data_IF_497486077755
#
_entry.id   IF_497486077755
#
_cell.length_a   1.000
_cell.length_b   1.000
_cell.length_c   1.000
_cell.angle_alpha   90.00
_cell.angle_beta   90.00
_cell.angle_gamma   90.00
#
_symmetry.space_group_name_H-M   'P 1'
#
loop_
_entity.id
_entity.type
_entity.pdbx_description
1 polymer ?
#
# COMPACT_ATOMS: atom_id res chain seq x y z
N UNK A 1 -0.81 28.21 3.79
CA UNK A 1 -1.39 26.83 3.54
C UNK A 1 -1.72 26.15 4.77
N UNK A 2 -3.34 25.50 4.64
CA UNK A 2 -3.79 24.46 6.00
C UNK A 2 -3.42 23.51 5.95
N UNK A 3 -2.31 22.95 6.25
CA UNK A 3 -1.97 21.46 6.44
C UNK A 3 -3.09 21.06 6.35
N UNK A 4 -3.76 20.65 6.13
CA UNK A 4 -4.62 19.19 6.03
C UNK A 4 -4.04 18.12 7.28
N UNK A 5 -4.59 18.03 8.33
CA UNK A 5 -3.62 17.04 9.04
C UNK A 5 -4.16 15.87 8.61
N UNK A 6 -3.34 15.13 7.58
CA UNK A 6 -3.32 13.90 7.15
C UNK A 6 -3.25 13.20 8.53
N UNK A 7 -4.01 11.93 8.66
CA UNK A 7 -4.11 10.94 10.10
C UNK A 7 -2.87 10.06 9.31
N UNK A 8 -2.21 9.89 10.21
CA UNK A 8 -1.18 9.24 9.78
C UNK A 8 -1.39 7.49 10.59
N UNK A 9 -0.54 6.67 9.96
CA UNK A 9 -0.28 4.82 11.08
C UNK A 9 0.56 4.43 10.98
N UNK A 10 1.34 3.63 11.76
CA UNK A 10 2.67 3.63 11.55
C UNK A 10 2.35 1.74 10.43
N UNK A 11 3.45 1.10 9.88
CA UNK A 11 3.37 0.44 9.08
C UNK A 11 3.16 -1.23 9.68
N UNK A 12 3.92 -1.16 10.50
CA UNK A 12 3.48 -2.17 11.75
C UNK A 12 2.18 -2.11 12.15
N UNK A 13 1.66 -1.24 12.46
CA UNK A 13 0.31 -1.45 12.98
C UNK A 13 -0.20 -1.93 12.08
N UNK A 14 -0.28 -1.67 10.62
CA UNK A 14 -1.02 -1.92 9.65
C UNK A 14 -1.31 -3.85 9.08
N UNK A 15 0.31 -4.05 9.62
CA UNK A 15 0.94 -5.15 9.19
C UNK A 15 0.03 -6.64 10.42
N UNK A 16 0.17 -5.88 11.73
CA UNK A 16 -0.67 -6.34 13.10
C UNK A 16 -2.05 -6.55 12.46
N UNK A 17 -2.66 -5.94 11.80
CA UNK A 17 -3.87 -6.06 11.97
C UNK A 17 -4.46 -6.60 11.16
N UNK A 18 -3.66 -6.63 9.61
CA UNK A 18 -4.29 -7.09 8.05
C UNK A 18 -3.42 -8.11 7.62
N UNK A 19 -2.12 -8.20 8.51
CA UNK A 19 -1.17 -9.51 8.39
C UNK A 19 0.07 -8.74 7.05
N UNK A 20 1.34 -10.04 6.83
CA UNK A 20 2.49 -9.26 6.46
C UNK A 20 1.91 -9.58 5.11
N UNK A 21 1.83 -8.46 3.89
CA UNK A 21 2.25 -8.26 2.76
C UNK A 21 2.88 -9.03 1.98
N UNK A 22 2.86 -9.30 0.95
CA UNK A 22 3.42 -9.75 -0.41
C UNK A 22 3.58 -8.84 -1.45
N UNK A 23 4.91 -8.73 -1.90
CA UNK A 23 5.21 -7.69 -2.92
C UNK A 23 4.37 -8.20 -4.39
N UNK A 24 3.91 -6.94 -5.33
CA UNK A 24 3.20 -7.35 -6.41
C UNK A 24 4.04 -6.95 -7.58
N UNK A 25 4.02 -7.61 -8.22
CA UNK A 25 4.94 -6.68 -9.76
C UNK A 25 3.71 -6.64 -11.06
N UNK A 26 3.66 -5.99 -11.33
CA UNK A 26 2.65 -5.61 -12.45
C UNK A 26 3.65 -5.99 -14.14
N UNK A 27 3.16 -7.32 -14.39
CA UNK A 27 3.72 -7.71 -15.56
C UNK A 27 2.90 -7.30 -16.62
N UNK A 28 1.44 -6.87 -16.35
CA UNK A 28 1.16 -6.21 -16.98
C UNK A 28 -0.04 -5.55 -16.94
N UNK A 29 -0.92 -4.52 -17.89
CA UNK A 29 -1.82 -3.56 -17.55
C UNK A 29 -2.34 -3.82 -16.07
N UNK A 30 -2.64 -2.83 -15.10
CA UNK A 30 -3.34 -2.94 -14.37
C UNK A 30 -5.05 -3.34 -14.70
N UNK A 31 -5.53 -2.41 -16.01
CA UNK A 31 -6.65 -3.16 -16.10
C UNK A 31 -7.27 -4.51 -16.95
N UNK A 32 -6.25 -5.28 -17.26
CA UNK A 32 -6.03 -6.31 -17.71
C UNK A 32 -5.92 -7.45 -16.59
N UNK A 33 -5.00 -6.84 -15.55
CA UNK A 33 -4.96 -7.56 -14.64
C UNK A 33 -6.20 -7.99 -13.45
N UNK A 34 -6.90 -9.33 -14.00
CA UNK A 34 -7.68 -9.78 -13.05
C UNK A 34 -7.60 -9.81 -12.08
N UNK A 35 -6.51 -10.61 -11.25
CA UNK A 35 -5.92 -10.90 -10.12
C UNK A 35 -5.49 -9.44 -8.97
N UNK A 36 -4.86 -8.67 -9.98
CA UNK A 36 -4.96 -7.40 -9.24
C UNK A 36 -6.23 -6.61 -9.37
N UNK A 37 -6.95 -6.69 -10.15
CA UNK A 37 -8.32 -6.32 -9.90
C UNK A 37 -9.06 -6.72 -8.57
N UNK A 38 -8.87 -8.23 -8.66
CA UNK A 38 -9.77 -8.83 -7.13
C UNK A 38 -8.80 -8.29 -5.95
N UNK A 39 -7.79 -7.72 -5.91
CA UNK A 39 -6.96 -7.75 -4.84
C UNK A 39 -7.50 -6.17 -4.75
N UNK A 40 -8.03 -5.63 -5.57
CA UNK A 40 -8.18 -3.89 -5.24
C UNK A 40 -9.65 -3.74 -4.99
N UNK A 41 -10.56 -4.64 -5.82
CA UNK A 41 -12.18 -4.73 -5.12
C UNK A 41 -12.26 -5.35 -3.50
N UNK A 42 -11.71 -6.12 -3.22
CA UNK A 42 -11.36 -6.45 -1.77
C UNK A 42 -10.54 -5.10 -0.70
N UNK A 43 -10.25 -4.36 -1.52
CA UNK A 43 -9.43 -3.07 -0.27
C UNK A 43 -8.11 -3.98 0.28
N UNK A 44 -7.29 -4.57 -0.36
CA UNK A 44 -5.95 -5.84 -0.04
C UNK A 44 -4.86 -5.13 -0.57
N UNK A 45 -4.70 -3.69 -1.67
CA UNK A 45 -3.94 -3.67 -1.89
C UNK A 45 -3.06 -2.33 -1.41
N UNK A 46 -2.23 -2.19 -0.98
CA UNK A 46 -1.74 -0.70 -0.59
C UNK A 46 -0.02 -0.42 -1.74
N UNK A 47 -0.38 1.13 -1.99
CA UNK A 47 0.47 1.57 -2.92
C UNK A 47 1.16 2.48 -1.65
N UNK A 48 2.99 2.00 -2.03
CA UNK A 48 3.76 2.89 -1.64
C UNK A 48 4.44 3.59 -2.69
N UNK A 49 4.60 4.89 -1.91
CA UNK A 49 5.26 5.65 -2.96
C UNK A 49 6.06 6.57 -2.36
N UNK A 50 7.07 7.46 -2.81
CA UNK A 50 8.42 8.26 -2.89
C UNK A 50 8.10 9.40 -2.78
N UNK A 51 8.21 10.15 -1.93
CA UNK A 51 8.23 11.80 -1.98
C UNK A 51 9.55 12.38 -2.56
N UNK A 52 9.77 13.48 -3.03
CA UNK A 52 10.93 14.09 -3.89
C UNK A 52 12.07 14.02 -2.70
N UNK A 53 11.59 13.91 -1.78
CA UNK A 53 13.07 14.18 -0.66
C UNK A 53 12.92 12.15 0.07
N UNK A 54 13.19 11.51 -0.95
CA UNK A 54 13.35 10.13 -0.59
C UNK A 54 12.65 9.16 0.47
N UNK A 55 12.19 9.84 0.83
CA UNK A 55 11.10 8.90 1.98
C UNK A 55 9.90 8.44 1.65
N UNK A 56 9.64 7.45 2.11
CA UNK A 56 8.70 6.38 1.55
C UNK A 56 6.88 6.57 2.12
N UNK A 57 5.81 6.32 1.77
CA UNK A 57 4.79 6.27 2.38
C UNK A 57 3.73 5.68 1.82
N UNK A 58 3.00 4.79 2.29
CA UNK A 58 2.05 3.92 1.78
C UNK A 58 0.40 4.52 2.13
N UNK A 59 -0.31 4.08 0.59
CA UNK A 59 -2.06 4.52 0.44
C UNK A 59 -2.07 3.63 0.25
N UNK A 60 -3.59 2.98 1.41
CA UNK A 60 -4.47 1.97 1.27
C UNK A 60 -5.01 2.05 0.12
N UNK A 61 -5.19 0.85 -1.34
CA UNK A 61 -5.59 1.51 -2.36
C UNK A 61 -4.72 1.41 -3.40
N UNK A 62 -4.90 1.05 -4.76
CA UNK A 62 -4.15 1.65 -6.04
C UNK A 62 -3.81 2.48 -6.73
N UNK A 63 -2.88 3.37 -6.89
CA UNK A 63 -2.94 4.43 -7.09
C UNK A 63 -1.38 4.50 -8.12
N UNK A 64 -1.97 4.07 -9.49
CA UNK A 64 -0.74 3.65 -10.60
C UNK A 64 0.47 5.31 -10.40
N UNK A 65 1.35 4.62 -10.19
CA UNK A 65 2.42 6.27 -10.17
C UNK A 65 3.78 5.57 -10.63
N UNK A 66 4.87 6.62 -11.32
CA UNK A 66 5.70 5.75 -11.68
C UNK A 66 6.86 6.17 -10.68
N UNK A 67 7.48 4.59 -10.27
CA UNK A 67 8.23 3.87 -9.15
C UNK A 67 7.65 3.41 -8.13
N UNK A 68 6.44 3.15 -8.17
CA UNK A 68 5.35 2.92 -7.06
C UNK A 68 5.90 1.44 -6.94
N UNK A 69 5.79 1.10 -5.55
CA UNK A 69 5.78 -0.67 -5.35
C UNK A 69 4.48 -0.64 -4.72
N UNK A 70 3.58 -2.15 -5.30
CA UNK A 70 2.52 -2.70 -4.89
C UNK A 70 2.85 -3.48 -3.65
N UNK A 71 2.11 -3.85 -2.76
CA UNK A 71 1.88 -4.70 -1.61
C UNK A 71 0.75 -5.35 -1.50
N UNK A 72 0.25 -6.65 -1.05
CA UNK A 72 -1.04 -7.21 -1.43
C UNK A 72 -0.70 -7.71 0.23
N UNK A 73 -2.09 -7.27 0.82
CA UNK A 73 -2.17 -7.95 2.37
C UNK A 73 -3.53 -9.01 1.90
N UNK A 74 -3.50 -10.10 3.08
CA UNK A 74 -3.81 -11.25 3.38
C UNK A 74 -5.46 -10.78 3.54
N UNK A 75 -5.42 -9.91 4.32
CA UNK A 75 -6.64 -8.94 5.21
C UNK A 75 -7.19 -7.87 4.17
N UNK A 76 -8.09 -6.88 4.42
CA UNK A 76 -8.78 -5.58 3.74
C UNK A 76 -8.24 -4.43 4.78
N UNK A 77 -7.66 -3.71 3.76
CA UNK A 77 -7.33 -2.47 4.13
C UNK A 77 -8.38 -1.07 4.64
N UNK A 78 -9.43 -1.73 4.32
CA UNK A 78 -10.71 -0.28 4.64
C UNK A 78 -10.84 0.36 5.68
N UNK A 79 -10.25 -0.12 7.01
CA UNK A 79 -9.93 0.51 7.58
C UNK A 79 -8.87 1.86 8.15
N UNK A 80 -7.85 1.97 7.18
CA UNK A 80 -7.12 2.53 7.37
C UNK A 80 -6.79 3.16 5.56
N UNK A 81 -8.21 3.20 4.98
CA UNK A 81 -8.41 4.33 4.15
C UNK A 81 -8.61 5.96 4.26
N UNK A 82 -7.80 6.41 3.53
CA UNK A 82 -7.42 8.10 3.89
C UNK A 82 -6.56 8.44 5.19
N UNK A 83 -5.58 7.47 5.75
CA UNK A 83 -4.86 7.35 6.50
C UNK A 83 -3.13 7.24 5.83
N UNK A 84 -2.20 7.96 5.86
CA UNK A 84 -0.85 7.80 5.36
C UNK A 84 0.11 6.70 6.20
N UNK A 85 -0.13 5.64 5.41
CA UNK A 85 1.02 4.90 6.07
C UNK A 85 2.60 5.37 6.42
N UNK A 86 3.22 5.19 7.62
CA UNK A 86 4.47 5.71 7.67
C UNK A 86 5.30 5.42 7.94
N UNK A 87 6.65 4.91 8.08
CA UNK A 87 7.82 4.39 8.37
C UNK A 87 7.81 3.04 7.46
N UNK A 88 8.28 2.91 6.55
CA UNK A 88 7.64 1.45 5.99
C UNK A 88 8.85 0.48 6.01
N UNK A 89 8.79 -0.53 6.73
CA UNK A 89 9.53 -1.80 6.98
C UNK A 89 9.61 -3.15 6.21
N UNK A 90 10.66 -2.46 5.17
CA UNK A 90 10.42 -3.66 4.12
C UNK A 90 11.09 -5.27 4.98
N UNK A 91 11.59 -5.69 6.13
CA UNK A 91 11.82 -6.83 6.63
C UNK A 91 10.28 -7.17 7.29
N UNK A 92 9.33 -6.56 7.06
CA UNK A 92 7.88 -7.05 7.39
C UNK A 92 6.56 -7.55 6.30
N UNK A 93 7.97 -7.00 5.09
CA UNK A 93 6.78 -7.51 3.76
C UNK A 93 7.20 -9.22 3.40
N UNK A 94 6.14 -10.14 3.40
CA UNK A 94 7.15 -11.44 3.03
C UNK A 94 7.13 -11.83 1.32
N UNK A 95 9.21 -12.17 1.91
CA UNK A 95 8.90 -13.06 0.67
C UNK A 95 8.75 -13.91 -0.09
N UNK A 96 8.17 -14.11 -1.28
CA UNK A 96 7.81 -15.37 -1.79
C UNK A 96 8.28 -16.30 -1.90
#
# INVERSE_FOLDING_TARGET
MKLLKVKTVRFAEVVDKAGHPETYTLWQKPTGDRRLQSHFKNNRVMTIQRTESGTEFGIAGFKQAKGANYLVFPKSLKRFENKRVVGINWDLVGTK
#
